data_IF_140933888459
#
_entry.id   IF_140933888459
#
_cell.length_a   1.000
_cell.length_b   1.000
_cell.length_c   1.000
_cell.angle_alpha   90.00
_cell.angle_beta   90.00
_cell.angle_gamma   90.00
#
_symmetry.space_group_name_H-M   'P 1'
#
loop_
_entity.id
_entity.type
_entity.pdbx_description
1 polymer ?
#
# COMPACT_ATOMS: atom_id res chain seq x y z
N UNK A 1 -5.76 -8.59 29.89
CA UNK A 1 -5.56 -8.73 28.55
C UNK A 1 -4.76 -7.76 28.36
N UNK A 2 -3.19 -8.08 27.63
CA UNK A 2 -1.97 -7.37 26.93
C UNK A 2 -2.94 -6.87 25.69
N UNK A 3 -2.21 -5.58 25.38
CA UNK A 3 -2.60 -5.60 23.89
C UNK A 3 -1.21 -4.62 23.27
N UNK A 4 -0.93 -4.75 22.13
CA UNK A 4 -0.22 -3.74 21.12
C UNK A 4 -0.80 -3.49 19.77
N UNK A 5 -0.19 -2.71 18.66
CA UNK A 5 -0.40 -2.78 17.84
C UNK A 5 0.63 -2.36 16.78
N UNK A 6 -0.26 -3.87 15.49
CA UNK A 6 1.00 -3.62 14.40
C UNK A 6 1.00 -2.78 13.62
N UNK A 7 2.49 -2.50 13.02
CA UNK A 7 3.53 -1.03 11.85
C UNK A 7 2.51 -0.89 10.86
N UNK A 8 2.21 -2.07 10.57
CA UNK A 8 1.01 -2.28 9.27
C UNK A 8 -0.60 -1.87 9.50
N UNK A 9 -0.85 -0.90 9.19
CA UNK A 9 -2.43 -0.76 9.18
C UNK A 9 -2.78 -0.24 10.87
N UNK A 10 -1.94 -0.26 11.45
CA UNK A 10 -2.61 0.02 13.07
C UNK A 10 -3.28 -1.01 13.39
N UNK A 11 -3.20 -2.46 12.88
CA UNK A 11 -3.80 -3.28 13.23
C UNK A 11 -3.74 -3.95 14.79
N UNK A 12 -4.72 -3.73 15.76
CA UNK A 12 -4.60 -3.89 17.66
C UNK A 12 -5.13 -5.59 17.42
N UNK A 13 -3.67 -5.90 18.26
CA UNK A 13 -3.93 -7.66 18.85
C UNK A 13 -3.91 -7.74 20.14
N UNK A 14 -4.88 -8.44 20.33
CA UNK A 14 -5.12 -8.98 21.76
C UNK A 14 -4.44 -10.15 22.36
N UNK A 15 -3.69 -10.34 23.61
CA UNK A 15 -3.19 -11.37 24.16
C UNK A 15 -4.47 -11.85 25.13
N UNK A 16 -4.59 -13.32 24.87
CA UNK A 16 -5.76 -13.60 25.84
C UNK A 16 -4.97 -14.19 27.20
N UNK A 17 -5.51 -14.47 28.32
CA UNK A 17 -5.25 -15.06 29.22
C UNK A 17 -4.88 -16.74 28.46
N UNK A 18 -5.03 -17.12 28.71
CA UNK A 18 -4.54 -18.37 27.37
C UNK A 18 -3.22 -18.20 26.49
N UNK A 19 -2.70 -17.17 26.41
CA UNK A 19 -1.87 -16.95 24.95
C UNK A 19 -2.17 -16.59 23.68
N UNK A 20 -3.85 -16.79 23.32
CA UNK A 20 -4.53 -16.89 22.11
C UNK A 20 -4.20 -15.42 21.95
N UNK A 21 -3.72 -15.09 20.86
CA UNK A 21 -3.78 -13.32 19.98
C UNK A 21 -4.76 -13.63 18.95
N UNK A 22 -5.73 -12.95 19.48
CA UNK A 22 -6.95 -11.90 18.80
C UNK A 22 -6.23 -10.70 17.68
N UNK A 23 -6.51 -10.74 16.25
CA UNK A 23 -6.16 -10.16 15.79
C UNK A 23 -7.11 -8.72 15.29
N UNK A 24 -7.49 -7.94 15.11
CA UNK A 24 -8.56 -7.07 14.62
C UNK A 24 -8.15 -6.21 13.47
N UNK A 25 -9.26 -6.63 11.92
CA UNK A 25 -9.38 -5.67 10.94
C UNK A 25 -10.37 -4.92 10.50
N UNK A 26 -10.27 -3.86 10.98
CA UNK A 26 -11.35 -2.69 10.53
C UNK A 26 -10.81 -2.03 10.09
N UNK A 27 -11.08 -2.29 8.48
CA UNK A 27 -10.41 -1.83 7.34
C UNK A 27 -11.25 -0.48 6.83
N UNK A 28 -12.25 -0.27 6.97
CA UNK A 28 -13.86 0.62 6.52
C UNK A 28 -14.01 1.85 7.67
N UNK A 29 -13.86 2.89 7.24
CA UNK A 29 -14.26 4.19 7.72
C UNK A 29 -13.43 4.44 9.10
N UNK A 30 -11.61 3.74 9.00
CA UNK A 30 -11.25 3.61 9.81
C UNK A 30 -9.58 4.71 9.32
N UNK A 31 -9.79 5.68 9.98
CA UNK A 31 -8.25 6.86 9.04
C UNK A 31 -6.86 6.21 9.48
N UNK A 32 -7.00 5.85 10.72
CA UNK A 32 -5.77 4.95 11.09
C UNK A 32 -5.14 3.68 10.11
N UNK A 33 -6.17 2.85 10.02
CA UNK A 33 -6.24 2.09 8.97
C UNK A 33 -4.98 2.11 7.30
N UNK A 34 -5.75 3.35 7.55
CA UNK A 34 -5.42 4.02 5.91
C UNK A 34 -4.44 4.32 5.88
N UNK A 35 -4.13 5.42 7.04
CA UNK A 35 -2.72 6.62 7.24
C UNK A 35 -1.63 5.16 7.52
N UNK A 36 -1.86 4.51 8.09
CA UNK A 36 -0.73 3.30 8.49
C UNK A 36 -0.44 2.24 7.45
N UNK A 37 -1.49 1.71 6.03
CA UNK A 37 -1.07 1.46 5.05
C UNK A 37 -0.02 1.63 3.97
N UNK A 38 0.78 0.69 3.71
CA UNK A 38 1.96 0.66 3.45
C UNK A 38 2.16 0.32 1.92
N UNK A 39 1.08 -0.29 1.70
CA UNK A 39 1.29 -1.00 0.03
C UNK A 39 0.96 -0.11 -0.70
N UNK A 40 1.53 -0.51 -2.29
CA UNK A 40 1.73 -0.17 -3.37
C UNK A 40 1.10 -1.36 -3.96
N UNK A 41 0.43 -1.35 -5.26
CA UNK A 41 -0.19 -2.05 -6.65
C UNK A 41 -0.37 -1.86 -8.00
N UNK A 42 0.06 -2.57 -8.72
CA UNK A 42 0.06 -2.60 -10.11
C UNK A 42 -1.28 -2.81 -10.36
N UNK A 43 -2.15 -2.23 -11.72
CA UNK A 43 -2.99 -2.48 -12.21
C UNK A 43 -2.92 -3.70 -13.46
N UNK A 44 -3.92 -4.53 -13.81
CA UNK A 44 -3.59 -5.06 -14.95
C UNK A 44 -3.02 -4.05 -16.34
N UNK A 45 -3.67 -2.97 -16.30
CA UNK A 45 -3.30 -2.19 -17.34
C UNK A 45 -1.94 -1.42 -17.18
N UNK A 46 -1.06 -1.73 -16.09
CA UNK A 46 0.40 -1.41 -15.79
C UNK A 46 0.23 -0.19 -14.98
N UNK A 47 -0.22 0.27 -14.41
CA UNK A 47 -0.96 1.48 -13.36
C UNK A 47 -0.10 0.97 -12.10
N UNK A 48 0.97 2.14 -11.34
CA UNK A 48 0.40 2.08 -10.01
C UNK A 48 0.07 2.37 -9.39
N UNK A 49 -0.87 1.85 -8.65
CA UNK A 49 -1.83 2.48 -7.27
C UNK A 49 -1.82 2.30 -5.88
N UNK A 50 -1.74 3.63 -5.66
CA UNK A 50 -0.92 3.57 -3.83
C UNK A 50 -2.14 3.59 -3.11
N UNK A 51 -3.23 3.80 -3.57
CA UNK A 51 -4.58 3.37 -2.65
C UNK A 51 -5.75 2.58 -3.66
N UNK A 52 -5.75 1.50 -2.27
CA UNK A 52 -7.04 0.78 -2.82
C UNK A 52 -8.27 0.98 -3.73
N UNK A 53 -8.70 2.01 -3.39
CA UNK A 53 -10.10 2.49 -2.60
C UNK A 53 -9.76 4.22 -3.94
N UNK A 54 -8.83 4.13 -4.12
CA UNK A 54 -8.21 5.25 -5.27
C UNK A 54 -8.22 5.49 -6.62
N UNK A 55 -8.72 5.81 -8.01
CA UNK A 55 -8.28 5.93 -9.00
C UNK A 55 -7.89 7.36 -9.45
N UNK A 56 -7.61 8.12 -8.88
CA UNK A 56 -7.66 9.66 -8.58
C UNK A 56 -6.00 10.35 -9.21
N UNK A 57 -5.20 9.09 -8.09
CA UNK A 57 -3.56 9.24 -8.83
C UNK A 57 -2.82 7.91 -9.08
N UNK A 58 -3.44 7.49 -9.87
CA UNK A 58 -2.65 6.33 -10.78
C UNK A 58 -1.66 7.17 -11.44
N UNK A 59 -0.40 5.83 -11.51
CA UNK A 59 0.75 6.33 -12.11
C UNK A 59 0.59 5.46 -13.62
N UNK A 60 0.80 5.38 -14.70
CA UNK A 60 0.89 4.95 -15.52
C UNK A 60 2.34 4.38 -16.10
N UNK A 61 2.89 3.28 -15.79
CA UNK A 61 4.21 2.80 -16.29
C UNK A 61 3.79 1.46 -17.21
N UNK A 62 3.22 1.23 -18.29
CA UNK A 62 2.74 0.68 -19.41
C UNK A 62 4.15 0.28 -20.26
N UNK A 63 4.55 1.59 -20.60
CA UNK A 63 5.30 2.01 -21.37
C UNK A 63 6.98 2.09 -20.77
N UNK A 64 7.31 1.68 -19.72
CA UNK A 64 8.49 1.09 -19.15
C UNK A 64 8.55 -0.34 -19.15
N UNK A 65 7.27 -1.27 -18.95
CA UNK A 65 7.02 -2.74 -19.08
C UNK A 65 7.48 -2.94 -20.33
N UNK A 66 7.24 -2.33 -21.34
CA UNK A 66 7.94 -3.00 -22.68
C UNK A 66 9.01 -3.42 -22.74
N UNK A 67 8.96 -4.48 -23.01
CA UNK A 67 9.51 -5.86 -23.48
C UNK A 67 11.50 -5.28 -23.94
N UNK A 68 10.94 -4.47 -25.74
CA UNK A 68 12.10 -3.95 -25.75
C UNK A 68 13.06 -3.23 -25.33
N UNK A 69 12.26 -2.26 -24.57
CA UNK A 69 13.38 -1.50 -23.83
C UNK A 69 14.32 -2.08 -22.99
N UNK A 70 15.90 -1.19 -23.01
CA UNK A 70 16.56 -1.69 -21.94
C UNK A 70 16.36 -1.67 -20.79
N UNK A 71 17.10 -3.12 -19.63
CA UNK A 71 16.77 -3.46 -18.25
C UNK A 71 17.31 -2.19 -17.35
N UNK A 72 18.33 -1.85 -17.53
CA UNK A 72 18.58 -0.36 -16.77
C UNK A 72 18.12 0.43 -17.02
N UNK A 73 17.45 0.90 -17.79
CA UNK A 73 16.86 2.22 -18.17
C UNK A 73 15.59 1.69 -17.09
N UNK A 74 14.77 0.86 -18.03
CA UNK A 74 13.41 0.14 -17.00
C UNK A 74 13.48 0.40 -15.40
N UNK A 75 14.86 -0.54 -14.75
CA UNK A 75 14.81 -0.35 -13.17
C UNK A 75 14.99 1.25 -12.86
N UNK A 76 15.95 2.03 -13.23
CA UNK A 76 15.98 3.11 -13.14
C UNK A 76 14.17 3.93 -12.97
N UNK A 77 13.61 3.89 -14.13
CA UNK A 77 12.54 4.25 -14.43
C UNK A 77 11.06 4.19 -13.40
N UNK A 78 11.36 2.54 -13.23
CA UNK A 78 10.52 1.65 -11.93
C UNK A 78 10.61 2.24 -10.92
N UNK A 79 12.42 2.16 -10.40
CA UNK A 79 12.34 3.22 -8.99
C UNK A 79 11.72 4.76 -8.76
N UNK A 80 11.99 5.38 -10.21
CA UNK A 80 11.20 7.03 -9.92
C UNK A 80 9.88 6.76 -9.84
N UNK A 81 9.23 5.71 -10.91
CA UNK A 81 7.83 5.64 -10.43
C UNK A 81 7.14 5.10 -9.47
N UNK A 82 8.20 4.62 -8.63
CA UNK A 82 7.76 4.23 -7.41
C UNK A 82 7.84 5.11 -6.02
N UNK A 83 8.67 5.98 -6.05
CA UNK A 83 9.08 6.96 -5.48
C UNK A 83 7.85 8.30 -5.61
N UNK A 84 7.51 8.39 -6.84
CA UNK A 84 6.39 9.29 -7.22
C UNK A 84 5.53 9.11 -6.96
N UNK A 85 4.65 7.98 -7.05
CA UNK A 85 3.06 6.75 -6.77
C UNK A 85 3.45 7.23 -5.07
N UNK A 86 4.66 6.88 -4.06
CA UNK A 86 4.27 7.04 -2.78
C UNK A 86 4.51 8.39 -2.35
N UNK A 87 4.83 9.55 -3.02
CA UNK A 87 5.09 11.05 -2.65
C UNK A 87 3.40 11.40 -3.01
N UNK A 88 2.68 10.42 -4.02
CA UNK A 88 1.29 10.77 -4.20
C UNK A 88 0.08 10.51 -3.39
N UNK A 89 0.42 9.35 -1.93
CA UNK A 89 -0.31 8.37 -1.36
C UNK A 89 -0.89 8.99 -0.55
N UNK A 90 -2.31 9.26 -0.54
CA UNK A 90 -3.25 9.73 0.19
C UNK A 90 -4.14 8.94 0.62
N UNK A 91 -4.65 8.98 2.53
CA UNK A 91 -5.49 8.08 2.66
C UNK A 91 -6.87 8.20 2.54
N UNK A 92 -8.02 7.18 2.13
CA UNK A 92 -9.14 7.31 1.35
C UNK A 92 -9.98 7.87 2.68
N UNK A 93 -9.95 7.23 3.76
CA UNK A 93 -10.82 7.65 4.81
C UNK A 93 -9.60 8.66 5.71
N UNK A 94 -9.85 10.13 5.25
CA UNK A 94 -9.19 11.15 6.13
C UNK A 94 -9.96 11.51 7.73
#
# INVERSE_FOLDING_TARGET
IESYKRRFQNRPVYVMPSGIRVELIRSLGNREFCANCMRIRLTHDGKLKPCLMRNDNLLDISKILDRRAEESWKIEKIKQAIIKANESREPYFK
#
